data_IF_481858832489
#
_entry.id   IF_481858832489
#
_cell.length_a   1.000
_cell.length_b   1.000
_cell.length_c   1.000
_cell.angle_alpha   90.00
_cell.angle_beta   90.00
_cell.angle_gamma   90.00
#
_symmetry.space_group_name_H-M   'P 1'
#
loop_
_entity.id
_entity.type
_entity.pdbx_description
1 polymer ?
#
# COMPACT_ATOMS: atom_id res chain seq x y z
N UNK A 1 33.19 -40.96 -29.37
CA UNK A 1 31.65 -40.17 -29.57
C UNK A 1 31.81 -39.22 -27.88
N UNK A 2 31.64 -37.93 -27.81
CA UNK A 2 32.11 -36.96 -27.48
C UNK A 2 30.97 -36.51 -26.55
N UNK A 3 31.23 -36.85 -25.20
CA UNK A 3 30.14 -36.89 -23.99
C UNK A 3 30.19 -35.91 -23.29
N UNK A 4 29.15 -34.60 -24.07
CA UNK A 4 28.92 -33.41 -23.40
C UNK A 4 28.39 -33.09 -22.30
N UNK A 5 29.50 -33.11 -20.29
CA UNK A 5 28.60 -32.75 -19.52
C UNK A 5 28.32 -31.47 -19.29
N UNK A 6 27.30 -31.49 -18.80
CA UNK A 6 26.15 -30.07 -18.36
C UNK A 6 27.20 -29.77 -17.15
N UNK A 7 27.52 -28.20 -17.39
CA UNK A 7 27.82 -27.53 -16.34
C UNK A 7 27.06 -27.33 -15.30
N UNK A 8 27.92 -27.30 -13.74
CA UNK A 8 27.26 -27.39 -12.06
C UNK A 8 26.64 -26.33 -12.63
N UNK A 9 25.36 -26.40 -12.59
CA UNK A 9 24.23 -24.92 -11.81
C UNK A 9 24.54 -24.52 -10.35
N UNK A 10 25.01 -23.45 -10.07
CA UNK A 10 25.32 -23.08 -8.94
C UNK A 10 23.67 -22.61 -8.35
N UNK A 11 24.07 -23.04 -6.92
CA UNK A 11 22.32 -22.59 -5.85
C UNK A 11 22.89 -21.67 -6.03
N UNK A 12 21.55 -20.56 -6.79
CA UNK A 12 21.01 -19.01 -6.46
C UNK A 12 20.68 -18.83 -5.04
N UNK A 13 21.71 -18.15 -4.49
CA UNK A 13 21.66 -18.05 -2.75
C UNK A 13 20.20 -17.18 -2.98
N UNK A 14 19.15 -17.77 -1.49
CA UNK A 14 17.94 -17.07 -1.51
C UNK A 14 18.34 -16.09 -1.06
N UNK A 15 17.43 -15.15 -2.38
CA UNK A 15 17.83 -13.61 -2.26
C UNK A 15 16.83 -12.98 -0.95
N UNK A 16 17.70 -12.51 -0.12
CA UNK A 16 17.87 -12.16 0.79
C UNK A 16 16.84 -10.54 1.13
N UNK A 17 15.32 -11.28 1.01
CA UNK A 17 13.97 -10.15 0.93
C UNK A 17 13.73 -9.79 2.85
N UNK A 18 13.03 -9.24 2.74
CA UNK A 18 12.52 -8.30 3.87
C UNK A 18 11.19 -8.73 4.00
N UNK A 19 10.96 -9.36 5.32
CA UNK A 19 9.53 -10.28 5.16
C UNK A 19 8.87 -8.82 5.45
N UNK A 20 7.68 -8.43 4.71
CA UNK A 20 6.72 -7.42 5.35
C UNK A 20 4.98 -8.11 5.07
N UNK A 21 3.99 -7.65 5.75
CA UNK A 21 3.00 -7.89 5.23
C UNK A 21 1.64 -6.85 4.91
N UNK A 22 1.41 -7.11 3.70
CA UNK A 22 -0.07 -6.51 3.06
C UNK A 22 -1.19 -6.82 3.36
N UNK A 23 -2.13 -6.00 4.01
CA UNK A 23 -3.32 -6.15 4.74
C UNK A 23 -4.20 -5.84 3.46
N UNK A 24 -5.18 -6.77 3.19
CA UNK A 24 -6.34 -6.87 2.22
C UNK A 24 -7.76 -7.19 3.37
N UNK A 25 -8.83 -6.35 2.71
CA UNK A 25 -10.15 -7.25 2.57
C UNK A 25 -10.55 -8.52 2.23
N UNK A 26 -11.27 -9.02 2.73
CA UNK A 26 -11.99 -10.68 2.28
C UNK A 26 -13.29 -11.14 2.50
N UNK A 27 -13.70 -11.36 1.61
CA UNK A 27 -15.51 -11.45 1.56
C UNK A 27 -15.69 -12.94 2.23
N UNK A 28 -16.32 -12.84 2.99
CA UNK A 28 -17.70 -12.16 3.12
C UNK A 28 -17.06 -10.93 4.35
N UNK A 29 -16.52 -11.39 4.63
CA UNK A 29 -16.22 -10.52 6.51
C UNK A 29 -15.64 -9.06 6.54
N UNK A 30 -14.80 -8.71 5.42
CA UNK A 30 -14.68 -6.85 4.91
C UNK A 30 -15.97 -6.42 4.72
N UNK A 31 -16.99 -7.25 3.95
CA UNK A 31 -18.20 -6.83 3.25
C UNK A 31 -19.31 -6.13 4.57
N UNK A 32 -19.56 -6.99 5.89
CA UNK A 32 -20.23 -6.58 6.94
C UNK A 32 -19.20 -5.79 7.97
N UNK A 33 -18.26 -5.58 7.94
CA UNK A 33 -17.52 -4.86 8.86
C UNK A 33 -15.61 -4.36 7.95
N UNK A 34 -16.62 -3.15 7.59
CA UNK A 34 -14.90 -2.80 7.08
C UNK A 34 -13.99 -2.58 7.36
N UNK A 35 -14.14 -2.24 8.57
CA UNK A 35 -12.39 -2.06 9.50
C UNK A 35 -11.72 -3.88 9.23
N UNK A 36 -12.16 -4.70 8.94
CA UNK A 36 -11.44 -6.35 9.52
C UNK A 36 -11.18 -6.36 8.27
N UNK A 37 -9.47 -6.67 8.32
CA UNK A 37 -8.38 -6.63 7.84
C UNK A 37 -7.81 -7.59 7.62
N UNK A 38 -6.96 -8.44 6.53
CA UNK A 38 -6.28 -9.67 7.06
C UNK A 38 -4.50 -9.61 6.03
N UNK A 39 -3.90 -10.11 7.05
CA UNK A 39 -2.38 -9.98 6.37
C UNK A 39 -2.07 -11.13 5.58
N UNK A 40 -0.96 -10.53 4.50
CA UNK A 40 -0.88 -12.14 3.22
C UNK A 40 0.59 -11.04 3.23
N UNK A 41 1.61 -12.48 3.76
CA UNK A 41 2.73 -12.09 3.68
C UNK A 41 3.61 -11.91 2.41
N UNK A 42 4.43 -11.15 2.06
CA UNK A 42 5.40 -10.74 0.78
C UNK A 42 7.00 -10.70 1.31
N UNK A 43 7.69 -10.76 0.53
CA UNK A 43 9.17 -10.42 0.75
C UNK A 43 9.24 -9.18 -0.17
N UNK A 44 10.02 -8.31 0.64
CA UNK A 44 10.41 -6.97 -0.24
C UNK A 44 11.82 -7.35 -0.83
N UNK A 45 12.33 -6.87 -1.82
CA UNK A 45 13.82 -6.66 -2.21
C UNK A 45 14.50 -6.21 -1.70
N UNK A 46 13.76 -4.86 -1.62
CA UNK A 46 14.60 -3.72 -0.53
C UNK A 46 14.46 -3.26 1.11
N UNK A 47 15.30 -2.62 1.73
CA UNK A 47 14.91 -1.69 2.99
C UNK A 47 13.28 -1.08 3.31
N UNK A 48 12.88 -0.33 1.97
CA UNK A 48 12.00 0.18 1.96
C UNK A 48 10.35 -0.68 2.13
N UNK A 49 9.98 -1.86 2.76
CA UNK A 49 9.71 -2.14 3.08
C UNK A 49 8.10 -1.84 3.32
N UNK A 50 8.00 -0.41 3.60
CA UNK A 50 6.77 0.59 3.75
C UNK A 50 5.96 0.67 2.41
N UNK A 51 6.96 1.09 2.19
CA UNK A 51 6.67 1.90 0.12
C UNK A 51 6.26 0.65 -0.51
N UNK A 52 7.09 -0.75 -0.33
CA UNK A 52 6.65 -1.73 -1.03
C UNK A 52 5.11 -2.70 -0.78
N UNK A 53 5.05 -2.47 0.22
CA UNK A 53 3.99 -2.90 0.73
C UNK A 53 2.81 -2.19 0.50
N UNK A 54 2.94 -0.66 0.91
CA UNK A 54 1.68 0.07 -0.12
C UNK A 54 1.52 -0.32 -1.83
N UNK A 55 2.81 -0.28 -2.30
CA UNK A 55 2.60 -0.57 -3.66
C UNK A 55 2.42 -1.54 -4.18
N UNK A 56 2.49 -2.94 -3.45
CA UNK A 56 1.45 -3.62 -3.61
C UNK A 56 0.10 -3.59 -3.20
N UNK A 57 -0.35 -3.57 -2.39
CA UNK A 57 -1.58 -3.21 -1.85
C UNK A 57 -2.70 -2.12 -2.99
N UNK A 58 -1.74 -1.25 -3.73
CA UNK A 58 -2.33 -0.68 -5.25
C UNK A 58 -2.37 -1.61 -6.00
N UNK A 59 -1.61 -2.40 -6.30
CA UNK A 59 -1.35 -3.50 -7.51
C UNK A 59 -2.96 -4.45 -6.98
N UNK A 60 -2.88 -4.88 -5.85
CA UNK A 60 -3.78 -5.76 -5.57
C UNK A 60 -3.67 -7.29 -5.19
N UNK A 61 -4.56 -7.70 -4.66
CA UNK A 61 -3.89 -9.25 -4.69
C UNK A 61 -4.00 -10.09 -5.81
N UNK A 62 -2.97 -11.19 -5.70
CA UNK A 62 -3.05 -12.13 -6.62
C UNK A 62 -3.88 -13.16 -7.20
N UNK A 63 -3.91 -13.42 -8.15
CA UNK A 63 -5.04 -14.04 -8.82
C UNK A 63 -5.94 -14.95 -7.57
N UNK A 64 -4.21 -16.09 -7.15
CA UNK A 64 -5.07 -17.12 -6.07
C UNK A 64 -5.70 -16.54 -5.20
N UNK A 65 -5.06 -15.25 -4.01
CA UNK A 65 -5.71 -14.66 -3.30
C UNK A 65 -7.11 -13.93 -3.22
N UNK A 66 -7.65 -13.26 -4.59
CA UNK A 66 -8.74 -13.13 -5.59
C UNK A 66 -9.53 -14.57 -5.29
N UNK A 67 -8.96 -15.48 -5.81
CA UNK A 67 -10.03 -17.14 -5.91
C UNK A 67 -10.20 -17.32 -4.16
N UNK A 68 -9.32 -16.64 -3.19
CA UNK A 68 -9.37 -16.78 -1.98
C UNK A 68 -10.19 -16.45 -1.23
N UNK A 69 -10.74 -15.20 -1.99
CA UNK A 69 -11.65 -14.25 -1.36
C UNK A 69 -10.99 -13.22 -0.68
N UNK A 70 -9.98 -12.72 -1.32
CA UNK A 70 -8.90 -11.14 -0.75
C UNK A 70 -9.13 -10.07 -2.05
N UNK A 71 -9.70 -8.97 -1.39
CA UNK A 71 -9.92 -7.74 -2.16
C UNK A 71 -9.48 -6.55 -1.66
N UNK A 72 -9.23 -5.26 -2.53
CA UNK A 72 -9.24 -4.25 -1.93
C UNK A 72 -9.88 -3.31 -3.31
N UNK A 73 -9.83 -2.25 -3.34
CA UNK A 73 -10.96 -1.62 -4.05
C UNK A 73 -10.04 -0.37 -4.43
N UNK A 74 -8.53 0.13 -3.36
CA UNK A 74 -7.62 0.82 -4.00
C UNK A 74 -7.08 0.59 -5.69
N UNK A 75 -6.64 -0.91 -5.77
CA UNK A 75 -6.50 -0.69 -7.05
C UNK A 75 -7.16 -0.31 -8.07
N UNK A 76 -8.57 -0.41 -7.79
CA UNK A 76 -9.31 0.77 -8.59
C UNK A 76 -9.66 1.79 -8.62
N UNK A 77 -9.63 2.46 -7.74
CA UNK A 77 -9.53 3.86 -7.05
C UNK A 77 -9.08 5.40 -7.91
N UNK A 78 -7.60 4.54 -7.76
CA UNK A 78 -6.67 5.29 -8.57
C UNK A 78 -7.36 5.79 -10.52
N UNK A 79 -6.79 7.03 -10.41
CA UNK A 79 -7.27 7.61 -12.04
C UNK A 79 -6.28 8.73 -12.19
N UNK A 80 -6.08 8.81 -13.86
CA UNK A 80 -5.60 9.73 -13.87
C UNK A 80 -4.07 9.71 -13.90
N UNK A 81 -2.99 10.54 -14.51
CA UNK A 81 -1.49 11.31 -14.17
C UNK A 81 -1.46 11.01 -12.69
N UNK A 82 -0.15 10.30 -12.36
CA UNK A 82 0.45 10.80 -11.30
C UNK A 82 1.05 12.68 -11.06
N UNK A 83 1.19 12.94 -10.29
CA UNK A 83 1.68 14.49 -10.03
C UNK A 83 3.10 14.55 -9.11
N UNK A 84 3.49 13.46 -8.95
CA UNK A 84 4.34 13.43 -8.30
C UNK A 84 5.46 13.35 -9.09
N UNK A 85 7.10 14.00 -8.89
CA UNK A 85 8.10 13.66 -9.72
C UNK A 85 8.78 12.70 -10.20
N UNK A 86 9.20 12.30 -10.92
CA UNK A 86 9.92 11.02 -11.42
C UNK A 86 10.96 11.34 -12.14
N UNK A 87 12.49 10.62 -12.25
CA UNK A 87 13.78 11.31 -12.62
C UNK A 87 13.46 10.89 -14.31
N UNK A 88 12.50 10.37 -14.95
CA UNK A 88 12.07 9.88 -16.37
C UNK A 88 11.08 10.87 -16.41
N UNK A 89 10.81 10.87 -17.76
CA UNK A 89 9.71 11.62 -18.57
C UNK A 89 8.23 10.83 -19.16
N UNK A 90 8.36 9.73 -18.37
CA UNK A 90 6.92 8.86 -18.22
C UNK A 90 6.72 8.61 -16.50
N UNK A 91 5.51 8.80 -16.07
CA UNK A 91 4.70 8.43 -14.61
C UNK A 91 5.45 8.61 -13.47
N UNK A 92 5.16 9.68 -13.51
CA UNK A 92 5.36 9.75 -11.21
C UNK A 92 4.65 8.54 -10.90
N UNK A 93 5.82 8.25 -9.43
CA UNK A 93 5.20 7.27 -8.47
C UNK A 93 3.51 7.67 -8.06
N UNK A 94 2.69 6.46 -7.95
CA UNK A 94 1.14 6.86 -7.47
C UNK A 94 1.47 7.47 -6.19
N UNK A 95 2.10 7.63 -5.12
CA UNK A 95 1.98 8.14 -3.98
C UNK A 95 3.34 8.64 -3.30
N UNK A 96 3.41 9.12 -2.46
CA UNK A 96 4.91 9.56 -1.21
C UNK A 96 4.14 9.22 -0.46
N UNK A 97 5.53 8.68 0.52
CA UNK A 97 5.16 7.94 2.29
C UNK A 97 6.62 8.52 2.54
N UNK A 98 5.81 9.26 3.92
CA UNK A 98 6.37 10.48 4.86
C UNK A 98 6.70 10.46 6.41
N UNK A 99 7.64 9.79 7.02
CA UNK A 99 7.64 9.60 8.41
C UNK A 99 7.72 10.57 9.07
N UNK A 100 7.41 10.48 10.03
CA UNK A 100 7.52 11.10 11.18
C UNK A 100 6.80 12.53 10.75
N UNK A 101 6.02 12.72 10.36
CA UNK A 101 5.29 14.07 9.57
C UNK A 101 3.57 13.62 10.12
N UNK A 102 2.64 14.67 10.11
CA UNK A 102 1.27 14.70 9.97
C UNK A 102 1.24 15.89 8.79
N UNK A 103 0.75 15.39 7.86
CA UNK A 103 0.69 16.27 6.62
C UNK A 103 2.15 16.65 6.61
N UNK A 104 2.32 18.42 6.87
CA UNK A 104 3.32 19.14 6.73
C UNK A 104 4.10 19.27 8.05
N UNK A 105 3.26 19.04 9.36
CA UNK A 105 3.68 19.16 10.41
C UNK A 105 4.72 17.84 10.70
N UNK A 106 6.09 18.14 11.54
CA UNK A 106 6.48 16.97 12.04
C UNK A 106 5.70 16.33 13.34
N UNK A 107 5.66 15.17 13.26
CA UNK A 107 4.99 14.32 14.31
C UNK A 107 5.51 13.10 14.50
N UNK A 108 6.50 12.89 15.20
CA UNK A 108 7.44 11.30 15.18
C UNK A 108 6.04 10.14 15.85
N UNK A 109 6.25 8.88 15.03
CA UNK A 109 5.17 8.01 15.27
C UNK A 109 4.46 8.22 13.85
N UNK A 110 4.07 9.25 13.36
CA UNK A 110 3.09 9.46 12.00
C UNK A 110 3.67 8.94 10.97
N UNK A 111 3.05 8.23 10.00
CA UNK A 111 3.40 7.75 8.76
C UNK A 111 2.39 9.02 7.90
N UNK A 112 2.77 9.72 7.20
CA UNK A 112 1.51 10.16 6.15
C UNK A 112 1.85 10.12 4.85
N UNK A 113 0.86 9.38 4.16
CA UNK A 113 0.85 8.69 2.44
C UNK A 113 0.59 10.15 2.06
N UNK A 114 0.82 10.02 1.41
CA UNK A 114 0.13 11.18 0.14
C UNK A 114 -0.04 10.60 -1.09
N UNK A 115 -1.46 10.54 -2.03
CA UNK A 115 -1.78 9.71 -3.41
C UNK A 115 -1.26 11.41 -4.09
N UNK A 116 -0.39 10.69 -5.23
CA UNK A 116 0.01 11.41 -6.08
C UNK A 116 -1.25 11.11 -7.64
N UNK A 117 -2.14 10.44 -7.32
CA UNK A 117 -2.96 10.30 -8.44
C UNK A 117 -4.73 10.71 -7.98
N UNK A 118 -5.42 10.78 -8.87
CA UNK A 118 -6.95 11.29 -8.35
C UNK A 118 -8.08 9.63 -7.99
N UNK A 119 -8.01 9.64 -6.53
CA UNK A 119 -9.05 9.07 -6.18
C UNK A 119 -10.14 9.13 -6.14
N UNK A 120 -11.08 8.41 -7.23
CA UNK A 120 -12.55 8.01 -6.91
C UNK A 120 -13.36 7.29 -5.86
N UNK A 121 -13.55 7.66 -4.91
CA UNK A 121 -14.43 6.97 -3.98
C UNK A 121 -15.68 6.35 -4.64
N UNK A 122 -15.42 5.19 -4.34
CA UNK A 122 -16.68 3.75 -4.46
C UNK A 122 -17.56 3.80 -3.68
N UNK A 123 -17.65 4.43 -2.39
CA UNK A 123 -18.64 5.15 -1.37
C UNK A 123 -17.82 4.74 0.18
N UNK A 124 -18.55 5.03 0.99
CA UNK A 124 -18.26 5.31 2.47
C UNK A 124 -17.13 3.89 2.58
N UNK A 125 -18.25 3.09 2.63
CA UNK A 125 -17.55 1.94 2.83
C UNK A 125 -16.63 0.92 2.36
N UNK A 126 -16.14 1.38 0.90
CA UNK A 126 -14.91 1.34 0.64
C UNK A 126 -14.25 2.02 0.86
N UNK A 127 -14.27 3.27 1.12
CA UNK A 127 -13.35 4.56 1.99
C UNK A 127 -12.47 3.57 3.22
N UNK A 128 -13.93 3.51 3.75
CA UNK A 128 -13.22 2.37 5.33
C UNK A 128 -12.23 1.63 5.09
N UNK A 129 -12.51 0.60 4.28
CA UNK A 129 -11.80 -0.82 4.27
C UNK A 129 -10.60 -0.10 3.59
N UNK A 130 -10.46 0.71 3.01
CA UNK A 130 -9.05 1.00 1.66
C UNK A 130 -8.52 1.96 2.87
N UNK A 131 -9.05 2.78 3.76
CA UNK A 131 -7.89 3.29 5.01
C UNK A 131 -7.73 2.17 6.61
N UNK A 132 -8.62 0.94 6.45
CA UNK A 132 -8.49 0.16 7.13
C UNK A 132 -7.16 -0.83 6.81
N UNK A 133 -7.01 -1.25 5.44
CA UNK A 133 -5.73 -1.84 4.92
C UNK A 133 -4.36 -1.28 5.27
N UNK A 134 -4.76 0.24 4.56
CA UNK A 134 -3.56 1.30 4.48
C UNK A 134 -2.49 1.07 6.37
N UNK A 135 -4.27 1.63 7.29
CA UNK A 135 -3.50 1.58 8.26
C UNK A 135 -2.57 0.26 9.06
N UNK A 136 -3.47 -1.16 8.93
CA UNK A 136 -2.79 -2.07 9.31
C UNK A 136 -1.62 -2.57 8.58
N UNK A 137 -1.56 -2.02 6.96
CA UNK A 137 -0.21 -2.47 6.53
C UNK A 137 0.38 -1.36 6.94
N UNK A 138 0.57 -0.21 7.69
CA UNK A 138 1.66 0.90 7.97
C UNK A 138 2.12 0.69 9.88
N UNK A 139 0.42 0.42 10.32
CA UNK A 139 0.95 0.26 11.75
C UNK A 139 1.73 -1.33 12.08
N UNK A 140 1.92 -2.31 11.19
CA UNK A 140 2.70 -3.24 11.27
C UNK A 140 4.36 -3.07 12.00
N UNK A 141 4.60 -1.64 11.42
CA UNK A 141 5.57 -1.33 12.02
C UNK A 141 5.33 -0.81 13.54
N UNK A 142 6.39 -1.48 14.10
CA UNK A 142 6.18 -0.46 16.14
C UNK A 142 6.33 0.85 16.25
N UNK A 143 7.24 1.54 15.35
CA UNK A 143 7.49 2.76 15.34
C UNK A 143 6.18 3.74 14.41
N UNK A 144 5.42 2.99 13.68
CA UNK A 144 4.08 4.14 13.19
C UNK A 144 3.22 3.67 14.67
N UNK A 145 2.51 4.03 14.72
CA UNK A 145 1.47 4.93 15.92
C UNK A 145 0.38 5.24 15.16
N UNK A 146 0.65 6.11 14.27
CA UNK A 146 -0.63 7.24 13.52
C UNK A 146 -0.52 6.87 12.27
N UNK A 147 -1.72 6.74 11.30
CA UNK A 147 -1.35 6.92 9.82
C UNK A 147 -2.55 8.08 9.60
N UNK A 148 -1.73 8.94 8.53
CA UNK A 148 -2.39 10.18 7.97
C UNK A 148 -2.70 9.84 6.43
N UNK A 149 -3.48 9.50 6.10
CA UNK A 149 -4.15 9.78 4.00
C UNK A 149 -4.77 10.45 3.73
N UNK A 150 -3.44 11.36 2.62
CA UNK A 150 -4.28 12.67 2.05
C UNK A 150 -4.62 12.21 0.28
N UNK A 151 -5.49 12.74 -0.04
CA UNK A 151 -5.49 12.73 -1.27
C UNK A 151 -4.49 13.72 -2.59
N UNK A 152 -4.39 13.39 -3.56
CA UNK A 152 -3.31 14.20 -4.34
C UNK A 152 -3.70 15.92 -4.20
N UNK A 153 -4.64 16.78 -3.56
CA UNK A 153 -4.85 17.80 -3.20
C UNK A 153 -4.54 17.97 -1.97
N UNK A 154 -4.32 17.13 -1.18
CA UNK A 154 -3.62 17.11 -0.04
C UNK A 154 -4.89 17.18 1.19
N UNK A 155 -6.11 17.01 1.13
CA UNK A 155 -7.13 16.33 1.80
C UNK A 155 -7.24 15.17 2.38
N UNK A 156 -7.99 14.89 3.44
CA UNK A 156 -8.16 14.03 4.58
C UNK A 156 -8.73 12.85 3.25
N UNK A 157 -7.93 11.83 3.27
CA UNK A 157 -8.74 10.70 2.57
C UNK A 157 -10.33 10.46 2.80
N UNK A 158 -11.26 10.04 2.19
CA UNK A 158 -12.71 9.73 3.07
C UNK A 158 -13.13 10.64 3.96
N UNK A 159 -12.79 11.15 4.07
CA UNK A 159 -13.33 13.39 4.78
C UNK A 159 -14.01 13.49 4.21
N UNK A 160 -15.88 13.06 4.54
CA UNK A 160 -16.75 13.83 3.82
C UNK A 160 -16.94 14.48 4.45
N UNK A 161 -16.59 15.23 5.37
CA UNK A 161 -16.92 16.86 5.83
C UNK A 161 -15.97 18.01 5.44
N UNK A 162 -15.18 17.44 4.62
CA UNK A 162 -14.00 18.96 4.14
C UNK A 162 -13.30 19.16 5.20
N UNK A 163 -13.20 18.45 6.28
CA UNK A 163 -12.90 19.36 7.99
C UNK A 163 -11.37 18.93 8.00
N UNK A 164 -10.85 18.15 7.53
CA UNK A 164 -9.51 17.85 7.06
C UNK A 164 -9.25 17.10 8.61
N UNK A 165 -10.02 16.11 9.23
CA UNK A 165 -9.97 16.16 10.59
C UNK A 165 -8.69 14.96 10.70
N UNK A 166 -8.17 14.32 9.49
CA UNK A 166 -7.01 13.47 10.26
C UNK A 166 -5.68 14.58 10.36
N UNK A 167 -5.54 16.10 9.78
CA UNK A 167 -4.36 16.99 9.98
C UNK A 167 -4.83 17.72 11.38
N UNK A 168 -6.05 17.63 11.86
CA UNK A 168 -6.04 18.78 13.33
C UNK A 168 -5.63 17.93 14.71
#
# INVERSE_FOLDING_TARGET
>A
MQICFPAPVLPRSPSAGYPVKVFFSKFPQSGSTPYTVYPVNRMSPTIAVGTFAIQLLIAGPTLSERQAGYFTELNTMLSGPSSCSAPLPVGGPDFTLTLNKKGTVPQTGTATIKFCRSLMSAGSGADARVTAEINATLKQFPNIKKVVILTKEGHCFGDGSGMDLCLR
#
